data_IF_684945968988
#
_entry.id   IF_684945968988
#
_cell.length_a   1.000
_cell.length_b   1.000
_cell.length_c   1.000
_cell.angle_alpha   90.00
_cell.angle_beta   90.00
_cell.angle_gamma   90.00
#
_symmetry.space_group_name_H-M   'P 1'
#
loop_
_entity.id
_entity.type
_entity.pdbx_description
1 polymer ?
#
# COMPACT_ATOMS: atom_id res chain seq x y z
N UNK A 1 55.63 -15.77 56.72
CA UNK A 1 55.07 -16.89 55.55
C UNK A 1 56.55 -17.70 55.02
N UNK A 2 56.17 -18.67 55.21
CA UNK A 2 57.29 -19.13 54.68
C UNK A 2 57.65 -19.56 53.18
N UNK A 3 58.21 -19.16 52.52
CA UNK A 3 58.50 -19.12 50.98
C UNK A 3 58.21 -20.41 50.33
N UNK A 4 58.27 -21.91 50.95
CA UNK A 4 57.95 -22.83 50.17
C UNK A 4 56.29 -22.96 50.45
N UNK A 5 55.54 -22.67 51.19
CA UNK A 5 54.07 -22.53 51.36
C UNK A 5 53.54 -21.54 50.22
N UNK A 6 54.06 -20.35 50.43
CA UNK A 6 53.67 -19.46 48.80
C UNK A 6 54.13 -20.12 47.52
N UNK A 7 54.89 -20.66 47.51
CA UNK A 7 55.21 -21.71 45.84
C UNK A 7 54.23 -23.10 46.01
N UNK A 8 53.69 -23.62 47.25
CA UNK A 8 52.67 -24.74 46.99
C UNK A 8 51.53 -24.34 46.77
N UNK A 9 51.19 -22.76 47.29
CA UNK A 9 49.74 -22.26 47.16
C UNK A 9 49.65 -21.92 45.86
N UNK A 10 51.04 -21.05 45.13
CA UNK A 10 50.76 -20.78 43.60
C UNK A 10 50.92 -21.89 43.05
N UNK A 11 51.57 -22.80 42.96
CA UNK A 11 50.99 -23.84 41.93
C UNK A 11 49.58 -24.78 42.51
N UNK A 12 48.99 -25.04 43.26
CA UNK A 12 48.04 -25.34 43.54
C UNK A 12 46.31 -23.91 42.75
N UNK A 13 47.27 -23.26 43.04
CA UNK A 13 46.19 -21.79 42.12
C UNK A 13 45.85 -22.28 40.44
N UNK A 14 47.69 -22.65 40.40
CA UNK A 14 48.08 -22.73 38.46
C UNK A 14 47.20 -23.92 38.29
N UNK A 15 47.03 -25.14 39.00
CA UNK A 15 46.15 -25.98 38.86
C UNK A 15 44.83 -25.76 38.60
N UNK A 16 44.19 -24.86 39.63
CA UNK A 16 42.64 -24.85 39.93
C UNK A 16 42.38 -23.78 38.44
N UNK A 17 43.11 -22.82 37.72
CA UNK A 17 43.07 -21.72 37.10
C UNK A 17 43.10 -22.59 35.48
N UNK A 18 44.17 -23.77 35.42
CA UNK A 18 44.18 -24.26 34.29
C UNK A 18 42.78 -25.80 34.54
N UNK A 19 42.35 -26.05 35.09
CA UNK A 19 41.22 -27.15 35.61
C UNK A 19 40.36 -25.45 34.65
N UNK A 20 39.92 -24.79 35.69
CA UNK A 20 38.47 -23.64 34.96
C UNK A 20 38.64 -23.33 33.40
N UNK A 21 39.90 -23.20 33.04
CA UNK A 21 40.35 -22.82 31.94
C UNK A 21 39.85 -24.17 30.92
N UNK A 22 39.78 -25.08 30.86
CA UNK A 22 39.50 -26.56 30.38
C UNK A 22 37.95 -26.58 30.33
N UNK A 23 37.44 -26.52 31.38
CA UNK A 23 36.03 -26.72 31.73
C UNK A 23 35.46 -25.29 31.08
N UNK A 24 35.92 -24.43 31.02
CA UNK A 24 35.62 -23.37 30.32
C UNK A 24 35.60 -23.53 28.72
N UNK A 25 36.07 -23.90 28.20
CA UNK A 25 36.56 -24.38 26.73
C UNK A 25 35.63 -25.44 26.58
N UNK A 26 35.43 -26.35 27.69
CA UNK A 26 34.36 -27.30 27.00
C UNK A 26 32.81 -26.87 27.04
N UNK A 27 32.65 -25.95 27.90
CA UNK A 27 31.34 -25.06 28.10
C UNK A 27 31.17 -24.85 26.64
N UNK A 28 32.26 -23.29 26.33
CA UNK A 28 32.33 -22.71 25.05
C UNK A 28 31.90 -23.62 24.11
N UNK A 29 32.54 -24.90 24.00
CA UNK A 29 32.48 -25.79 22.74
C UNK A 29 31.01 -26.25 22.73
N UNK A 30 30.18 -26.33 23.94
CA UNK A 30 29.15 -27.16 24.02
C UNK A 30 27.91 -25.97 23.67
N UNK A 31 28.10 -24.69 23.97
CA UNK A 31 27.42 -23.75 23.79
C UNK A 31 27.35 -23.59 22.07
N UNK A 32 28.54 -23.55 21.49
CA UNK A 32 28.42 -23.09 20.13
C UNK A 32 27.69 -24.79 19.19
N UNK A 33 27.75 -25.86 19.76
CA UNK A 33 27.12 -27.02 19.46
C UNK A 33 25.82 -26.87 19.33
N UNK A 34 25.39 -26.89 20.31
CA UNK A 34 23.46 -26.06 20.94
C UNK A 34 23.35 -25.15 19.93
N UNK A 35 24.13 -24.37 19.89
CA UNK A 35 23.26 -23.22 18.84
C UNK A 35 23.52 -23.72 17.11
N UNK A 36 24.68 -24.51 16.68
CA UNK A 36 24.07 -24.92 15.88
C UNK A 36 23.47 -25.52 15.25
N UNK A 37 22.43 -26.49 16.49
CA UNK A 37 21.68 -27.61 16.16
C UNK A 37 20.41 -26.72 16.51
N UNK A 38 20.25 -25.49 17.30
CA UNK A 38 19.05 -24.88 17.54
C UNK A 38 18.58 -24.10 16.01
N UNK A 39 20.10 -23.80 15.03
CA UNK A 39 19.57 -22.80 13.81
C UNK A 39 18.66 -24.31 13.44
N UNK A 40 19.37 -25.34 13.30
CA UNK A 40 18.83 -26.27 12.59
C UNK A 40 17.62 -26.55 12.75
N UNK A 41 16.88 -26.86 13.66
CA UNK A 41 15.20 -26.85 14.18
C UNK A 41 15.02 -26.04 14.08
N UNK A 42 15.34 -24.91 13.97
CA UNK A 42 14.45 -23.52 13.83
C UNK A 42 13.88 -23.72 12.02
N UNK A 43 15.20 -24.15 11.57
CA UNK A 43 15.01 -24.46 10.13
C UNK A 43 13.60 -25.26 9.60
N UNK A 44 13.65 -26.55 10.45
CA UNK A 44 13.32 -27.79 10.06
C UNK A 44 11.47 -27.25 10.62
N UNK A 45 11.78 -26.03 11.87
CA UNK A 45 10.34 -25.91 12.34
C UNK A 45 9.54 -24.89 11.57
N UNK A 46 10.62 -23.96 10.40
CA UNK A 46 9.63 -23.22 9.43
C UNK A 46 9.25 -24.18 7.79
N UNK A 47 9.80 -25.46 7.98
CA UNK A 47 9.27 -25.79 6.74
C UNK A 47 8.48 -26.64 7.36
N UNK A 48 8.15 -27.25 8.46
CA UNK A 48 6.56 -27.91 8.80
C UNK A 48 5.52 -26.94 8.89
N UNK A 49 5.80 -25.51 8.97
CA UNK A 49 5.08 -24.38 9.59
C UNK A 49 4.21 -24.20 8.25
N UNK A 50 5.76 -24.16 7.06
CA UNK A 50 4.69 -23.74 5.68
C UNK A 50 3.99 -25.02 5.24
N UNK A 51 4.02 -26.47 5.18
CA UNK A 51 3.16 -27.17 4.90
C UNK A 51 1.81 -27.47 5.80
N UNK A 52 1.98 -27.27 7.00
CA UNK A 52 0.68 -26.80 8.04
C UNK A 52 -0.36 -25.92 7.29
N UNK A 53 0.21 -24.52 7.11
CA UNK A 53 -0.51 -23.53 6.27
C UNK A 53 -1.34 -23.84 5.18
N UNK A 54 -0.15 -24.74 4.03
CA UNK A 54 -0.49 -25.20 2.95
C UNK A 54 -1.96 -26.17 3.14
N UNK A 55 -1.63 -27.39 4.20
CA UNK A 55 -2.86 -27.89 4.40
C UNK A 55 -4.21 -27.51 4.86
N UNK A 56 -3.95 -26.42 5.69
CA UNK A 56 -5.13 -25.81 6.26
C UNK A 56 -5.66 -25.03 5.27
N UNK A 57 -5.14 -24.43 4.36
CA UNK A 57 -5.66 -23.91 2.83
C UNK A 57 -6.13 -25.00 2.15
N UNK A 58 -5.92 -26.28 1.88
CA UNK A 58 -6.62 -27.19 1.04
C UNK A 58 -7.33 -27.76 1.67
N UNK A 59 -7.34 -27.98 2.94
CA UNK A 59 -9.04 -27.97 3.57
C UNK A 59 -9.95 -27.22 3.15
N UNK A 60 -9.66 -25.77 3.62
CA UNK A 60 -10.72 -24.72 3.19
C UNK A 60 -11.56 -24.79 2.14
N UNK A 61 -10.62 -24.99 1.34
CA UNK A 61 -10.85 -24.89 -0.51
C UNK A 61 -11.36 -26.14 -0.69
N UNK A 62 -11.31 -27.14 -0.61
CA UNK A 62 -12.38 -28.62 0.13
C UNK A 62 -13.93 -28.30 0.24
N UNK A 63 -13.42 -27.63 1.52
CA UNK A 63 -14.98 -27.31 1.93
C UNK A 63 -15.69 -26.87 0.83
N UNK A 64 -15.34 -25.47 0.89
CA UNK A 64 -16.00 -24.27 0.19
C UNK A 64 -16.65 -24.74 -1.18
N UNK A 65 -15.68 -26.00 -1.97
CA UNK A 65 -16.36 -27.02 -3.20
C UNK A 65 -17.54 -28.09 -2.70
N UNK A 66 -17.31 -28.50 -1.97
CA UNK A 66 -18.04 -29.71 -1.25
C UNK A 66 -19.27 -29.22 -0.58
N UNK A 67 -19.30 -28.22 0.28
CA UNK A 67 -20.26 -27.63 1.58
C UNK A 67 -20.89 -25.90 0.85
N UNK A 68 -20.93 -25.92 -0.45
CA UNK A 68 -20.92 -24.57 -1.16
C UNK A 68 -22.26 -23.87 -1.11
N UNK A 69 -23.44 -24.90 -0.57
CA UNK A 69 -24.90 -24.55 -0.01
C UNK A 69 -25.29 -24.35 1.10
N UNK A 70 -24.43 -24.36 1.95
CA UNK A 70 -24.75 -24.56 3.59
C UNK A 70 -23.66 -23.96 4.13
N UNK A 71 -22.42 -23.29 3.48
CA UNK A 71 -21.24 -22.69 4.32
C UNK A 71 -21.78 -21.46 4.90
N UNK A 72 -21.70 -21.43 6.14
CA UNK A 72 -22.01 -20.30 6.64
C UNK A 72 -20.91 -19.31 6.88
N UNK A 73 -21.14 -18.20 6.06
CA UNK A 73 -19.74 -17.24 6.11
C UNK A 73 -19.34 -16.63 6.99
N UNK A 74 -20.10 -16.73 8.16
CA UNK A 74 -19.52 -16.34 9.53
C UNK A 74 -18.16 -17.02 10.32
N UNK A 75 -17.77 -18.07 9.38
CA UNK A 75 -16.88 -18.75 10.11
C UNK A 75 -15.08 -18.66 9.19
N UNK A 76 -15.57 -18.11 8.18
CA UNK A 76 -14.33 -17.97 7.15
C UNK A 76 -13.49 -16.96 7.52
N UNK A 77 -13.80 -16.22 8.61
CA UNK A 77 -12.87 -14.95 8.80
C UNK A 77 -12.00 -15.16 10.27
N UNK A 78 -12.22 -16.15 10.94
CA UNK A 78 -11.22 -16.31 11.96
C UNK A 78 -9.71 -17.29 11.64
N UNK A 79 -9.97 -17.80 10.72
CA UNK A 79 -8.69 -19.31 10.65
C UNK A 79 -7.16 -18.61 9.52
N UNK A 80 -7.64 -16.86 9.02
CA UNK A 80 -6.72 -16.64 8.17
C UNK A 80 -6.10 -15.90 8.83
N UNK A 81 -5.81 -15.35 10.43
CA UNK A 81 -5.47 -14.41 10.74
C UNK A 81 -4.30 -14.90 11.57
N UNK A 82 -4.32 -16.41 12.41
CA UNK A 82 -3.90 -16.83 13.37
C UNK A 82 -2.47 -17.26 12.94
N UNK A 83 -2.52 -17.88 11.41
CA UNK A 83 -1.03 -18.48 11.16
C UNK A 83 0.13 -17.61 10.54
N UNK A 84 0.08 -16.29 10.10
CA UNK A 84 1.00 -15.64 9.54
C UNK A 84 2.23 -14.80 11.26
N UNK A 85 1.21 -15.20 12.40
CA UNK A 85 1.54 -14.33 14.02
C UNK A 85 2.26 -15.35 14.49
N UNK A 86 1.97 -16.89 14.05
CA UNK A 86 2.46 -18.10 14.57
C UNK A 86 4.26 -17.93 14.64
N UNK A 87 5.09 -18.27 13.80
CA UNK A 87 6.08 -18.01 13.93
C UNK A 87 7.10 -16.71 14.34
N UNK A 88 6.54 -15.36 14.43
CA UNK A 88 6.68 -14.48 15.16
C UNK A 88 6.88 -14.30 16.91
N UNK A 89 5.97 -15.07 17.16
CA UNK A 89 5.23 -15.30 18.48
C UNK A 89 6.21 -16.65 19.21
N UNK A 90 6.92 -17.27 18.36
CA UNK A 90 7.40 -18.92 19.01
C UNK A 90 8.40 -18.46 20.33
N UNK A 91 9.38 -17.48 19.63
CA UNK A 91 10.36 -16.53 20.79
C UNK A 91 9.76 -16.30 21.78
N UNK A 92 8.64 -15.97 21.92
CA UNK A 92 7.88 -15.28 22.81
C UNK A 92 7.47 -16.04 24.56
N UNK A 93 7.02 -17.40 23.74
CA UNK A 93 6.41 -18.81 23.96
C UNK A 93 7.18 -19.35 25.07
N UNK A 94 6.91 -19.62 26.67
CA UNK A 94 7.26 -20.70 27.40
C UNK A 94 6.84 -22.16 26.91
N UNK A 95 7.43 -23.07 27.24
CA UNK A 95 7.23 -24.57 27.06
C UNK A 95 6.09 -25.04 27.22
N UNK A 96 4.89 -24.38 28.48
CA UNK A 96 3.85 -24.74 28.17
C UNK A 96 2.87 -24.16 27.61
N UNK A 97 3.09 -22.97 27.45
CA UNK A 97 2.15 -22.03 26.60
C UNK A 97 2.26 -22.75 25.06
N UNK A 98 3.58 -22.81 24.33
CA UNK A 98 3.81 -23.48 23.20
C UNK A 98 3.00 -24.55 23.01
N UNK A 99 2.95 -25.68 23.89
CA UNK A 99 2.74 -26.74 23.33
C UNK A 99 1.25 -26.45 23.64
N UNK A 100 0.29 -25.57 24.52
CA UNK A 100 -1.06 -25.25 24.16
C UNK A 100 -1.72 -24.86 22.92
N UNK A 101 -0.49 -23.76 22.42
CA UNK A 101 -0.86 -22.79 21.21
C UNK A 101 -0.80 -24.34 19.99
N UNK A 102 0.34 -24.94 19.68
CA UNK A 102 0.26 -26.10 19.02
C UNK A 102 -0.46 -27.05 18.97
N UNK A 103 -1.49 -27.25 20.31
CA UNK A 103 -2.33 -28.29 20.64
C UNK A 103 -3.85 -27.46 20.01
N UNK A 104 -4.23 -25.92 20.40
CA UNK A 104 -5.16 -25.47 19.74
C UNK A 104 -4.95 -25.28 18.35
N UNK A 105 -3.77 -25.02 17.56
CA UNK A 105 -3.57 -25.16 15.87
C UNK A 105 -4.43 -26.67 15.44
N UNK A 106 -3.55 -27.97 15.92
CA UNK A 106 -3.96 -29.05 15.73
C UNK A 106 -5.38 -28.93 15.82
N UNK A 107 -5.92 -28.99 16.51
CA UNK A 107 -7.21 -29.21 16.88
C UNK A 107 -8.45 -28.18 15.89
N UNK A 108 -7.83 -27.11 15.16
CA UNK A 108 -8.31 -26.35 14.58
C UNK A 108 -8.51 -27.15 13.02
N UNK A 109 -7.08 -27.78 12.78
CA UNK A 109 -7.17 -28.42 11.24
C UNK A 109 -8.00 -29.54 11.62
N UNK A 110 -8.09 -30.74 12.95
CA UNK A 110 -8.70 -31.37 13.00
C UNK A 110 -10.39 -31.27 12.49
N UNK A 111 -10.71 -30.19 13.91
CA UNK A 111 -12.22 -29.68 13.01
C UNK A 111 -12.79 -29.58 11.69
N UNK A 112 -11.86 -28.87 10.75
CA UNK A 112 -11.92 -28.58 9.72
C UNK A 112 -11.70 -29.74 8.83
N UNK A 113 -11.41 -31.19 9.45
CA UNK A 113 -11.34 -32.39 8.58
C UNK A 113 -12.25 -33.22 9.10
N UNK A 114 -13.11 -33.10 10.45
CA UNK A 114 -14.44 -33.62 10.39
C UNK A 114 -15.56 -32.93 9.68
N UNK A 115 -15.28 -31.52 9.59
CA UNK A 115 -16.66 -31.11 8.13
C UNK A 115 -16.01 -32.17 6.93
N UNK A 116 -14.95 -31.87 6.68
CA UNK A 116 -14.74 -32.34 5.15
C UNK A 116 -15.73 -34.26 5.39
N UNK A 117 -15.13 -34.67 5.95
CA UNK A 117 -15.92 -36.00 6.46
C UNK A 117 -17.76 -35.75 6.10
N UNK A 118 -18.14 -35.13 7.10
CA UNK A 118 -19.32 -35.02 7.32
C UNK A 118 -20.46 -34.52 5.87
N UNK A 119 -19.41 -33.23 5.10
CA UNK A 119 -19.43 -33.17 3.50
C UNK A 119 -19.78 -34.58 2.87
N UNK A 120 -18.92 -35.24 2.61
CA UNK A 120 -18.31 -36.41 2.38
C UNK A 120 -19.48 -37.30 2.47
N UNK A 121 -20.22 -37.77 3.31
CA UNK A 121 -21.44 -38.14 4.11
C UNK A 121 -22.65 -37.90 3.03
N UNK A 122 -23.01 -36.36 3.92
CA UNK A 122 -24.02 -36.09 2.87
C UNK A 122 -24.37 -36.17 1.60
N UNK A 123 -22.87 -35.75 0.74
CA UNK A 123 -23.21 -35.96 -0.82
C UNK A 123 -22.81 -37.60 -0.94
N UNK A 124 -22.36 -38.44 -0.45
CA UNK A 124 -22.74 -39.55 -0.59
C UNK A 124 -24.30 -39.73 -0.33
N UNK A 125 -25.09 -40.04 0.59
CA UNK A 125 -26.30 -40.04 0.88
C UNK A 125 -27.10 -39.36 -0.12
N UNK A 126 -26.93 -38.07 -0.72
CA UNK A 126 -27.28 -37.36 -1.94
C UNK A 126 -27.42 -38.24 -3.85
N UNK A 127 -26.22 -38.48 -3.51
CA UNK A 127 -26.14 -39.53 -4.84
C UNK A 127 -26.37 -40.80 -4.81
N UNK A 128 -26.46 -41.88 -3.43
CA UNK A 128 -27.70 -42.42 -3.35
C UNK A 128 -28.94 -42.41 -3.26
N UNK A 129 -29.53 -41.13 -2.70
CA UNK A 129 -30.73 -40.94 -3.21
C UNK A 129 -31.66 -40.83 -4.87
N UNK A 130 -30.37 -39.90 -5.31
CA UNK A 130 -30.75 -39.28 -7.06
C UNK A 130 -29.88 -40.92 -7.43
N UNK A 131 -29.03 -41.95 -7.43
CA UNK A 131 -29.21 -43.22 -7.88
C UNK A 131 -30.54 -44.31 -7.86
N UNK A 132 -30.98 -44.25 -6.74
CA UNK A 132 -32.29 -45.19 -6.51
C UNK A 132 -33.54 -44.22 -7.37
N UNK A 133 -33.62 -42.84 -7.38
CA UNK A 133 -34.47 -42.25 -8.44
C UNK A 133 -34.20 -42.68 -9.71
N UNK A 134 -33.07 -43.08 -10.03
CA UNK A 134 -33.12 -42.64 -11.56
C UNK A 134 -33.12 -44.16 -11.55
N UNK A 135 -32.93 -45.43 -11.17
CA UNK A 135 -33.66 -46.80 -10.75
C UNK A 135 -35.09 -46.47 -10.90
N UNK A 136 -35.67 -45.89 -10.49
CA UNK A 136 -36.95 -45.67 -10.38
C UNK A 136 -38.13 -46.38 -9.00
N UNK A 137 -36.68 -46.56 -8.20
CA UNK A 137 -36.51 -47.67 -7.36
C UNK A 137 -37.33 -46.49 -6.13
N UNK A 138 -36.98 -45.35 -6.04
CA UNK A 138 -37.48 -43.86 -5.14
C UNK A 138 -38.98 -43.87 -5.01
N UNK A 139 -39.38 -44.06 -4.15
CA UNK A 139 -41.17 -44.02 -3.42
C UNK A 139 -41.75 -42.80 -2.79
N UNK A 140 -40.57 -41.68 -2.61
CA UNK A 140 -41.26 -40.67 -2.33
C UNK A 140 -40.60 -39.83 -2.90
N UNK A 141 -41.30 -38.39 -2.71
CA UNK A 141 -41.02 -37.09 -3.36
C UNK A 141 -40.21 -36.55 -5.19
N UNK A 142 -40.62 -37.55 -5.75
CA UNK A 142 -40.56 -37.35 -7.29
C UNK A 142 -40.96 -36.14 -7.79
N UNK A 143 -41.99 -36.19 -7.40
CA UNK A 143 -43.33 -35.47 -7.68
C UNK A 143 -43.13 -34.36 -7.45
N UNK A 144 -42.66 -33.79 -5.88
CA UNK A 144 -42.26 -32.67 -5.40
C UNK A 144 -40.82 -32.14 -5.73
N UNK A 145 -39.71 -32.86 -5.58
CA UNK A 145 -38.36 -32.24 -6.18
C UNK A 145 -38.82 -31.81 -7.75
N UNK A 146 -39.65 -32.31 -8.45
CA UNK A 146 -39.89 -31.70 -9.68
C UNK A 146 -40.70 -30.59 -10.43
N UNK A 147 -41.47 -30.12 -9.54
CA UNK A 147 -42.23 -29.38 -9.17
C UNK A 147 -41.06 -28.10 -8.42
N UNK A 148 -40.65 -28.51 -6.92
CA UNK A 148 -39.12 -27.71 -6.84
C UNK A 148 -38.62 -26.97 -8.50
N UNK A 149 -37.81 -27.97 -8.98
CA UNK A 149 -36.99 -27.90 -9.96
C UNK A 149 -37.94 -26.90 -10.85
N UNK A 150 -39.38 -26.98 -10.95
CA UNK A 150 -39.68 -26.38 -12.09
C UNK A 150 -39.80 -24.75 -11.43
N UNK A 151 -40.36 -24.61 -10.24
CA UNK A 151 -40.30 -23.49 -9.77
C UNK A 151 -39.11 -22.73 -9.60
N UNK A 152 -38.24 -23.46 -9.41
CA UNK A 152 -36.72 -22.53 -9.39
C UNK A 152 -36.94 -22.32 -10.93
N UNK A 153 -36.54 -23.36 -11.77
CA UNK A 153 -35.79 -22.77 -13.06
C UNK A 153 -36.76 -21.55 -13.27
N UNK A 154 -38.37 -21.19 -13.09
CA UNK A 154 -39.28 -20.22 -13.56
C UNK A 154 -38.05 -18.72 -12.28
N UNK A 155 -37.96 -18.93 -11.28
CA UNK A 155 -37.45 -18.11 -10.53
C UNK A 155 -35.91 -17.25 -11.40
N UNK A 156 -35.05 -18.66 -11.66
CA UNK A 156 -33.86 -18.00 -12.27
C UNK A 156 -34.02 -17.76 -13.44
N UNK A 157 -35.21 -17.87 -14.49
CA UNK A 157 -35.68 -17.05 -15.66
C UNK A 157 -36.21 -16.03 -15.81
N UNK A 158 -36.62 -15.54 -14.65
CA UNK A 158 -37.47 -14.31 -14.32
C UNK A 158 -35.55 -13.30 -13.83
N UNK A 159 -34.88 -13.79 -12.79
CA UNK A 159 -33.78 -13.07 -12.30
C UNK A 159 -32.72 -12.75 -13.53
N UNK A 160 -32.87 -14.05 -14.72
CA UNK A 160 -31.90 -13.82 -15.98
C UNK A 160 -32.61 -12.48 -16.45
N UNK A 161 -33.51 -12.69 -16.84
CA UNK A 161 -34.10 -11.73 -18.09
C UNK A 161 -34.41 -10.13 -16.53
N UNK A 162 -34.19 -10.12 -15.47
CA UNK A 162 -33.84 -8.93 -14.84
C UNK A 162 -31.98 -8.62 -14.87
N UNK A 163 -31.65 -9.75 -15.16
CA UNK A 163 -30.20 -9.33 -14.86
C UNK A 163 -29.95 -8.65 -16.07
N UNK A 164 -30.32 -8.93 -17.43
CA UNK A 164 -30.13 -9.00 -18.74
C UNK A 164 -30.86 -7.19 -19.07
N UNK A 165 -31.99 -7.26 -18.28
CA UNK A 165 -32.55 -5.87 -18.75
C UNK A 165 -31.32 -4.52 -17.92
N UNK A 166 -30.90 -4.73 -16.44
CA UNK A 166 -30.12 -3.84 -15.60
C UNK A 166 -28.97 -3.72 -16.68
N UNK A 167 -28.23 -5.35 -17.52
CA UNK A 167 -26.97 -5.38 -18.25
C UNK A 167 -27.42 -4.15 -19.10
N UNK A 168 -28.66 -4.16 -20.07
CA UNK A 168 -28.81 -3.63 -21.09
C UNK A 168 -29.00 -1.96 -20.78
N UNK A 169 -29.51 -1.54 -18.98
CA UNK A 169 -29.51 -0.03 -19.01
C UNK A 169 -28.13 0.67 -18.57
N UNK A 170 -27.00 -0.57 -17.52
CA UNK A 170 -25.88 -0.22 -17.77
C UNK A 170 -25.11 0.19 -18.86
N UNK A 171 -25.04 -0.79 -20.33
CA UNK A 171 -24.86 -0.16 -21.29
C UNK A 171 -25.08 0.71 -21.93
N UNK A 172 -26.69 1.13 -22.02
CA UNK A 172 -26.90 2.39 -22.53
C UNK A 172 -26.04 3.62 -21.11
N UNK A 173 -26.04 3.66 -20.57
CA UNK A 173 -25.52 4.55 -19.16
C UNK A 173 -24.44 4.75 -19.75
N UNK A 174 -23.61 3.62 -20.08
CA UNK A 174 -22.17 3.78 -20.49
C UNK A 174 -21.50 4.47 -21.22
N UNK A 175 -22.39 4.22 -22.86
CA UNK A 175 -22.43 4.56 -23.83
C UNK A 175 -23.07 6.14 -23.63
N UNK A 176 -23.88 6.74 -23.33
CA UNK A 176 -24.16 7.90 -22.54
C UNK A 176 -23.50 8.93 -22.03
N UNK A 177 -22.39 8.28 -20.76
CA UNK A 177 -21.32 8.71 -20.35
C UNK A 177 -19.87 9.07 -20.77
N UNK A 178 -19.75 8.03 -21.79
CA UNK A 178 -18.71 7.95 -22.78
C UNK A 178 -18.87 9.21 -23.66
N UNK A 179 -19.94 9.28 -24.88
CA UNK A 179 -20.00 10.26 -25.30
C UNK A 179 -19.48 11.92 -24.71
N UNK A 180 -20.45 11.69 -23.28
CA UNK A 180 -20.20 13.03 -22.37
C UNK A 180 -18.89 13.66 -22.51
N UNK A 181 -18.04 12.24 -21.86
CA UNK A 181 -16.40 11.78 -21.80
C UNK A 181 -16.13 12.65 -22.85
N UNK A 182 -16.07 12.40 -24.15
CA UNK A 182 -15.33 12.67 -25.57
C UNK A 182 -15.77 14.43 -25.44
N UNK A 183 -17.11 15.11 -25.38
CA UNK A 183 -17.14 16.15 -25.37
C UNK A 183 -16.48 17.36 -24.30
N UNK A 184 -16.35 16.58 -23.40
CA UNK A 184 -15.71 17.33 -22.41
C UNK A 184 -14.08 17.46 -22.74
N UNK A 185 -13.52 16.37 -22.98
CA UNK A 185 -12.02 16.17 -23.88
C UNK A 185 -12.05 17.24 -24.68
N UNK A 186 -12.91 17.03 -25.74
CA UNK A 186 -12.86 17.78 -27.03
C UNK A 186 -13.08 19.22 -26.47
N UNK A 187 -13.71 19.68 -25.65
CA UNK A 187 -13.79 21.37 -24.54
C UNK A 187 -12.46 21.69 -23.94
N UNK A 188 -11.63 20.69 -23.51
CA UNK A 188 -10.52 20.68 -22.78
C UNK A 188 -9.53 20.94 -23.88
N UNK A 189 -9.57 20.42 -24.81
CA UNK A 189 -8.13 20.58 -25.70
C UNK A 189 -8.43 21.22 -26.41
N UNK A 190 -9.90 22.59 -26.77
CA UNK A 190 -10.44 23.82 -27.19
C UNK A 190 -9.50 24.67 -26.48
N UNK A 191 -9.94 24.69 -24.53
CA UNK A 191 -8.91 25.73 -23.73
C UNK A 191 -7.56 25.24 -23.91
N UNK A 192 -7.05 24.29 -23.76
CA UNK A 192 -5.78 24.10 -23.87
C UNK A 192 -5.02 24.74 -25.08
N UNK A 193 -5.49 24.97 -26.16
CA UNK A 193 -5.25 25.16 -27.40
C UNK A 193 -5.36 27.08 -27.18
N UNK A 194 -6.29 27.21 -26.88
CA UNK A 194 -6.31 28.81 -26.47
C UNK A 194 -5.62 29.40 -25.51
N UNK A 195 -5.55 28.95 -24.80
CA UNK A 195 -4.48 28.90 -23.48
C UNK A 195 -2.63 29.23 -23.69
N UNK A 196 -2.35 28.00 -25.04
CA UNK A 196 -1.24 28.12 -25.43
C UNK A 196 -1.26 29.53 -26.41
N UNK A 197 -2.56 29.97 -27.29
CA UNK A 197 -2.53 30.99 -28.22
C UNK A 197 -1.86 32.60 -27.36
N UNK A 198 -3.23 32.23 -26.21
CA UNK A 198 -3.20 33.64 -25.14
C UNK A 198 -1.46 33.34 -24.54
N UNK A 199 -0.69 32.44 -23.99
CA UNK A 199 0.86 32.53 -23.60
C UNK A 199 1.53 33.20 -24.98
N UNK A 200 1.71 32.81 -26.09
CA UNK A 200 2.03 33.16 -27.59
C UNK A 200 1.88 34.81 -27.31
N UNK A 201 0.78 35.45 -27.04
CA UNK A 201 0.53 36.94 -27.16
C UNK A 201 0.95 37.53 -25.95
N UNK A 202 0.91 37.30 -24.63
CA UNK A 202 1.62 37.37 -23.59
C UNK A 202 3.37 37.73 -23.76
N UNK A 203 4.01 36.49 -24.65
CA UNK A 203 5.33 36.70 -24.61
C UNK A 203 6.01 37.54 -25.92
N UNK A 204 4.76 37.63 -27.07
CA UNK A 204 4.99 38.76 -27.81
C UNK A 204 5.02 40.30 -27.15
N UNK A 205 3.78 40.78 -26.38
CA UNK A 205 3.72 41.83 -25.84
C UNK A 205 4.40 41.86 -25.28
N UNK A 206 5.28 40.96 -23.87
CA UNK A 206 6.37 41.28 -23.11
C UNK A 206 7.69 41.40 -24.17
N UNK A 207 7.59 41.18 -25.37
CA UNK A 207 8.89 41.32 -26.29
C UNK A 207 9.03 42.78 -26.30
N UNK A 208 7.76 43.05 -27.26
CA UNK A 208 8.04 44.56 -27.55
C UNK A 208 7.96 45.70 -26.23
N UNK A 209 6.89 45.02 -25.27
CA UNK A 209 7.57 46.07 -23.82
C UNK A 209 9.03 46.54 -23.29
N UNK A 210 9.71 45.33 -23.44
CA UNK A 210 11.31 45.57 -23.14
C UNK A 210 11.46 45.98 -24.07
N UNK A 211 11.58 46.18 -26.01
CA UNK A 211 11.86 46.66 -26.43
C UNK A 211 11.89 47.63 -26.23
N UNK A 212 10.76 48.77 -25.82
CA UNK A 212 10.04 50.20 -25.68
C UNK A 212 11.31 50.30 -24.83
N UNK A 213 10.98 49.98 -22.92
CA UNK A 213 11.71 49.94 -21.48
C UNK A 213 13.17 49.94 -22.89
N UNK A 214 13.70 49.47 -23.31
CA UNK A 214 15.22 49.45 -23.37
C UNK A 214 15.63 50.89 -24.78
N UNK A 215 14.55 51.82 -24.88
CA UNK A 215 14.53 52.30 -26.20
C UNK A 215 14.46 53.46 -24.68
N UNK A 216 13.83 53.87 -24.36
CA UNK A 216 13.18 54.64 -22.95
C UNK A 216 14.57 55.07 -22.46
N UNK A 217 15.11 53.99 -21.64
CA UNK A 217 16.32 53.78 -20.68
C UNK A 217 17.67 54.90 -21.66
N UNK A 218 17.61 54.43 -22.77
CA UNK A 218 18.51 54.93 -23.86
C UNK A 218 18.32 56.95 -23.69
N UNK A 219 16.75 57.02 -23.78
CA UNK A 219 16.71 58.29 -24.32
C UNK A 219 16.92 58.92 -22.94
N UNK A 220 16.37 58.51 -21.70
CA UNK A 220 16.55 58.61 -20.35
C UNK A 220 18.62 58.73 -20.05
N UNK A 221 19.15 58.05 -20.42
CA UNK A 221 20.55 58.25 -20.49
C UNK A 221 20.75 59.84 -20.95
N UNK A 222 20.67 59.50 -22.21
CA UNK A 222 20.94 61.03 -23.27
C UNK A 222 20.37 62.10 -22.58
N UNK A 223 19.14 62.32 -22.17
CA UNK A 223 18.68 63.10 -21.51
C UNK A 223 19.58 63.47 -20.37
N UNK A 224 20.26 62.71 -19.25
CA UNK A 224 20.99 62.53 -18.42
C UNK A 224 22.38 63.35 -19.02
N UNK A 225 23.17 62.78 -19.81
CA UNK A 225 23.84 63.23 -20.53
C UNK A 225 23.94 65.14 -20.57
N UNK A 226 22.73 65.26 -21.70
CA UNK A 226 22.39 66.34 -22.01
C UNK A 226 22.23 67.39 -21.13
N UNK A 227 21.76 67.39 -19.80
CA UNK A 227 21.73 68.19 -17.89
C UNK A 227 23.03 68.18 -17.71
N UNK A 228 24.19 67.31 -18.16
CA UNK A 228 25.17 67.11 -17.25
C UNK A 228 25.99 68.56 -17.82
N UNK A 229 25.88 68.01 -19.28
CA UNK A 229 26.45 69.22 -20.26
C UNK A 229 25.88 70.61 -20.21
N UNK A 230 24.61 70.63 -19.79
CA UNK A 230 23.89 71.91 -19.50
C UNK A 230 24.05 72.44 -18.34
N UNK A 231 24.46 71.78 -16.96
CA UNK A 231 25.21 72.00 -15.82
C UNK A 231 26.77 72.82 -15.83
N UNK A 232 27.04 71.91 -16.73
CA UNK A 232 28.79 72.14 -16.75
C UNK A 232 28.94 73.40 -17.41
N UNK A 233 28.41 73.78 -18.41
CA UNK A 233 28.23 75.07 -19.49
C UNK A 233 27.49 76.26 -18.53
N UNK A 234 26.37 75.60 -17.90
CA UNK A 234 25.91 77.11 -16.69
C UNK A 234 27.07 77.38 -15.84
N UNK A 235 28.43 76.56 -14.93
CA UNK A 235 28.99 76.25 -14.53
C UNK A 235 29.67 77.06 -14.65
N UNK A 236 30.52 76.69 -15.78
CA UNK A 236 31.96 77.61 -16.77
C UNK A 236 31.32 78.56 -16.90
N UNK A 237 30.10 79.34 -17.27
CA UNK A 237 29.78 80.38 -17.75
C UNK A 237 28.95 81.23 -16.51
N UNK A 238 28.42 80.74 -15.44
CA UNK A 238 27.36 81.19 -14.32
C UNK A 238 28.64 81.79 -13.34
N UNK A 239 29.73 81.80 -13.38
CA UNK A 239 30.49 82.25 -12.77
C UNK A 239 30.84 83.57 -12.84
N UNK A 240 30.32 84.20 -13.56
CA UNK A 240 30.16 85.29 -14.28
C UNK A 240 29.02 86.92 -13.81
N UNK A 241 27.79 86.04 -13.20
CA UNK A 241 26.70 86.50 -12.58
C UNK A 241 26.30 86.42 -11.12
N UNK A 242 26.82 86.68 -10.21
CA UNK A 242 26.27 86.61 -8.61
C UNK A 242 25.44 88.42 -9.03
N UNK A 243 24.32 88.11 -9.17
CA UNK A 243 23.56 89.41 -9.39
C UNK A 243 21.77 88.64 -9.16
N UNK A 244 21.00 88.56 -7.82
CA UNK A 244 19.91 89.28 -7.29
C UNK A 244 19.07 88.63 -8.32
N UNK A 245 17.87 87.48 -7.95
CA UNK A 245 16.47 88.18 -7.08
C UNK A 245 15.64 86.93 -7.07
N UNK A 246 14.66 86.71 -6.26
CA UNK A 246 13.57 86.32 -5.53
C UNK A 246 12.93 85.45 -6.89
N UNK A 247 12.44 84.36 -6.63
CA UNK A 247 10.95 83.53 -6.38
C UNK A 247 9.94 83.01 -7.86
N UNK A 248 9.72 81.80 -6.89
CA UNK A 248 8.40 81.19 -7.21
C UNK A 248 8.13 80.31 -8.31
N UNK A 249 8.06 78.89 -8.28
CA UNK A 249 7.13 78.21 -8.22
C UNK A 249 7.04 76.52 -9.11
N UNK A 250 7.54 75.63 -7.96
CA UNK A 250 6.13 74.32 -8.53
C UNK A 250 6.23 73.75 -9.55
N UNK A 251 6.25 72.76 -9.93
CA UNK A 251 5.39 71.52 -10.35
C UNK A 251 5.52 70.00 -9.99
N UNK A 252 4.66 69.81 -9.08
CA UNK A 252 5.23 68.24 -8.24
C UNK A 252 4.70 67.25 -9.78
N UNK A 253 5.42 65.90 -9.69
CA UNK A 253 5.12 64.64 -10.29
C UNK A 253 4.75 63.70 -9.01
N UNK A 254 3.86 63.63 -9.13
CA UNK A 254 3.20 62.18 -8.35
C UNK A 254 3.23 61.00 -9.09
N UNK A 255 4.16 60.17 -8.42
CA UNK A 255 4.42 58.97 -9.26
C UNK A 255 3.38 57.83 -8.74
N UNK A 256 2.02 57.83 -9.25
CA UNK A 256 1.27 56.87 -8.98
C UNK A 256 1.81 55.30 -9.30
N UNK A 257 2.20 54.59 -8.79
CA UNK A 257 2.08 52.98 -8.49
C UNK A 257 0.97 52.57 -8.64
N UNK A 258 0.40 52.02 -9.54
CA UNK A 258 -0.40 50.91 -9.37
C UNK A 258 -0.47 49.64 -9.71
N UNK A 259 -0.80 48.87 -8.33
CA UNK A 259 -1.11 47.20 -8.22
C UNK A 259 -1.41 46.51 -9.93
#
# INVERSE_FOLDING_TARGET
MDMKVLQFQNKKLAQRLEQRHRIETELRQRIEQLEKRQMQDDAVLNVVNRYWNQLNEDIRVLLQRFDAETADESENKNESEATTSFLMQLSSWDKEELNDKLAHRVQVSKRAVSKVVQAFDRLSQRNEKISLALKGEYSGETLQIDEVIKKTNIEIQAENRNLQAINLQLHEKYHAMSLKMSELQDTITGKDTLTAELRNQVDDLQYELNKVRARNDKLEHHLGEAIEKLKTFQQIHGSDEKGNNKSTSLVASSVSQTK
#
